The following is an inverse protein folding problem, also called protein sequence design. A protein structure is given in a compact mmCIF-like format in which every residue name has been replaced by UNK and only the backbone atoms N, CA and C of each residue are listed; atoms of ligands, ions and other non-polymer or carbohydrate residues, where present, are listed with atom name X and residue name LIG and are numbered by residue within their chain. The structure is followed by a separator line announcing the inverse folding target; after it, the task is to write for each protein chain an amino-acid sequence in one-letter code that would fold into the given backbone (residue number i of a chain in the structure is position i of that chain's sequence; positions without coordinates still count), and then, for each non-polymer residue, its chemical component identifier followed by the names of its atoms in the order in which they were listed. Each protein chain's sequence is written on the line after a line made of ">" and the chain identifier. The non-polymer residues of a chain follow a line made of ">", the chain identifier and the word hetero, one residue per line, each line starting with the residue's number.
data_IF_195262652149
#
_entry.id   IF_195262652149
#
_cell.length_a   1.000
_cell.length_b   1.000
_cell.length_c   1.000
_cell.angle_alpha   90.00
_cell.angle_beta   90.00
_cell.angle_gamma   90.00
#
_symmetry.space_group_name_H-M   'P 1'
#
loop_
_entity.id
_entity.type
_entity.pdbx_description
1 polymer ?
#
# COMPACT_ATOMS: atom_id res chain seq x y z
N UNK A 1 17.83 6.29 6.80
CA UNK A 1 16.47 6.98 5.78
C UNK A 1 15.35 6.71 6.36
N UNK A 2 15.27 8.04 6.53
CA UNK A 2 13.13 7.66 6.85
C UNK A 2 13.08 7.57 5.97
N UNK A 3 12.00 6.82 5.44
CA UNK A 3 10.66 6.88 3.99
C UNK A 3 9.74 8.01 4.05
N UNK A 4 9.93 8.64 3.38
CA UNK A 4 8.89 9.93 3.19
C UNK A 4 7.49 9.82 2.67
N UNK A 5 6.89 10.23 3.10
CA UNK A 5 5.33 10.52 2.47
C UNK A 5 5.63 11.47 1.27
N UNK A 6 4.66 11.35 0.19
CA UNK A 6 4.38 12.71 -0.40
C UNK A 6 2.89 13.24 -0.32
N UNK A 7 1.86 12.32 -0.12
CA UNK A 7 1.08 12.59 -0.04
C UNK A 7 -0.17 11.53 0.55
N UNK A 8 -0.02 11.49 2.02
CA UNK A 8 -0.50 10.13 2.85
C UNK A 8 -1.66 10.11 2.56
N UNK A 9 -3.16 9.65 2.13
CA UNK A 9 -4.27 9.89 1.73
C UNK A 9 -5.15 8.42 2.76
N UNK A 10 -4.79 7.68 3.19
CA UNK A 10 -5.53 6.41 3.94
C UNK A 10 -4.70 5.60 4.75
N UNK A 11 -4.91 5.15 5.62
CA UNK A 11 -4.24 3.90 6.72
C UNK A 11 -5.37 2.78 6.64
N UNK A 12 -4.55 1.77 7.13
CA UNK A 12 -5.30 0.51 7.08
C UNK A 12 -4.63 -0.54 8.21
N UNK A 13 -4.98 -1.34 9.03
CA UNK A 13 -4.00 -2.38 10.14
C UNK A 13 -4.44 -3.84 8.60
N UNK A 14 -3.39 -4.12 9.10
CA UNK A 14 -3.46 -5.54 8.67
C UNK A 14 -3.61 -6.99 9.61
N UNK A 15 -3.55 -8.07 8.99
CA UNK A 15 -3.07 -8.81 9.75
C UNK A 15 -1.47 -9.34 10.99
N UNK A 16 -1.38 -9.24 11.89
CA UNK A 16 0.00 -9.17 12.91
C UNK A 16 0.07 -7.85 13.10
N UNK A 17 -1.03 -6.92 13.37
CA UNK A 17 -0.62 -5.26 13.52
C UNK A 17 0.05 -4.78 12.36
N UNK A 18 0.38 -5.11 11.33
CA UNK A 18 1.21 -4.44 10.33
C UNK A 18 0.05 -3.49 9.82
N UNK A 19 0.90 -1.79 9.78
CA UNK A 19 0.60 -0.72 9.04
C UNK A 19 0.16 -0.56 7.68
N UNK A 20 -0.69 -0.40 6.98
CA UNK A 20 -0.26 0.26 5.41
C UNK A 20 -1.10 1.04 5.29
N UNK A 21 -0.24 2.14 4.80
CA UNK A 21 -0.39 3.51 4.18
C UNK A 21 -0.39 3.73 2.60
N UNK A 22 -1.69 4.21 2.13
CA UNK A 22 -1.51 4.89 0.45
C UNK A 22 -1.21 5.96 0.73
N UNK A 23 0.22 6.41 -0.06
CA UNK A 23 1.11 7.31 -0.51
C UNK A 23 1.00 7.86 -1.54
N UNK A 24 -0.01 8.24 -1.55
CA UNK A 24 -0.65 8.84 -3.02
C UNK A 24 -0.04 9.71 -3.98
N UNK A 25 1.40 10.50 -3.88
CA UNK A 25 2.43 11.37 -4.36
C UNK A 25 3.09 10.65 -5.15
N UNK A 26 3.31 9.30 -4.63
CA UNK A 26 4.33 8.12 -4.30
C UNK A 26 4.24 7.18 -5.45
N UNK A 27 2.81 6.85 -5.61
CA UNK A 27 1.85 5.76 -6.40
C UNK A 27 2.35 5.01 -6.32
N UNK A 28 2.18 4.53 -4.19
CA UNK A 28 2.08 3.59 -3.83
C UNK A 28 1.60 3.09 -2.13
N UNK A 29 1.26 2.16 -2.33
CA UNK A 29 1.29 1.80 -0.61
C UNK A 29 2.60 1.59 0.09
N UNK A 30 2.46 1.98 1.48
CA UNK A 30 4.03 1.51 2.01
C UNK A 30 3.24 0.73 3.17
N UNK A 31 3.97 -0.16 3.39
CA UNK A 31 3.79 -1.44 4.85
C UNK A 31 4.48 -0.94 6.14
N UNK A 32 4.02 -1.28 7.22
CA UNK A 32 4.78 -0.65 8.40
C UNK A 32 4.88 -1.83 9.42
N UNK A 33 6.03 -1.93 10.37
CA UNK A 33 5.39 -2.49 11.67
C UNK A 33 3.99 -1.33 12.14
N UNK A 34 3.84 -2.24 13.08
CA UNK A 34 2.80 -1.61 14.38
C UNK A 34 3.52 -0.52 15.39
N UNK A 35 5.24 -0.67 15.32
CA UNK A 35 6.30 0.69 16.04
C UNK A 35 6.66 1.41 14.65
N UNK A 36 6.09 1.87 13.56
CA UNK A 36 6.21 2.20 12.55
C UNK A 36 7.48 2.45 11.84
N UNK A 37 8.32 1.17 11.64
CA UNK A 37 9.24 0.77 11.02
C UNK A 37 8.83 0.36 9.54
N UNK A 38 9.25 1.02 8.86
CA UNK A 38 9.50 0.62 7.09
C UNK A 38 9.69 -1.32 7.10
N UNK A 39 8.60 -1.81 6.21
CA UNK A 39 8.64 -3.35 5.46
C UNK A 39 9.17 -3.20 4.05
N UNK A 40 8.30 -2.35 3.71
CA UNK A 40 8.19 -2.49 2.38
C UNK A 40 7.22 -1.79 1.45
N UNK A 41 7.19 -1.47 0.07
CA UNK A 41 6.49 -0.68 -0.52
C UNK A 41 5.86 -1.57 -1.97
N UNK A 42 4.84 -1.33 -2.67
CA UNK A 42 4.23 -1.56 -3.52
C UNK A 42 3.21 -0.79 -3.86
N UNK A 43 3.07 -0.73 -5.68
CA UNK A 43 2.48 0.31 -6.13
C UNK A 43 2.87 -0.24 -7.83
N UNK A 44 1.40 0.48 -8.58
CA UNK A 44 1.53 0.67 -9.88
C UNK A 44 2.40 1.60 -10.54
N UNK A 45 2.97 2.05 -11.17
CA UNK A 45 3.98 2.98 -11.40
C UNK A 45 3.34 3.52 -12.70
N UNK A 46 2.67 4.78 -12.62
CA UNK A 46 1.88 5.53 -13.69
C UNK A 46 3.41 6.76 -14.07
N UNK A 47 3.58 6.97 -15.35
CA UNK A 47 4.11 7.83 -16.09
C UNK A 47 3.14 9.07 -16.32
N UNK A 48 2.07 9.07 -16.26
CA UNK A 48 1.06 10.29 -16.49
C UNK A 48 0.92 11.60 -15.18
N UNK A 49 0.06 12.16 -15.55
CA UNK A 49 -0.12 13.24 -14.83
C UNK A 49 -1.38 12.39 -14.33
N UNK A 50 -1.38 12.89 -12.47
CA UNK A 50 -2.12 12.33 -11.95
C UNK A 50 -1.84 11.13 -10.73
N UNK A 51 -2.60 10.89 -9.58
CA UNK A 51 -2.14 9.95 -8.76
C UNK A 51 -2.80 8.35 -8.15
N UNK A 52 -2.08 7.55 -8.43
CA UNK A 52 -2.41 6.05 -7.83
C UNK A 52 -2.74 5.95 -6.64
N UNK A 53 -3.74 4.64 -5.99
CA UNK A 53 -3.59 4.19 -4.54
C UNK A 53 -4.28 5.42 -4.03
N UNK A 54 -5.43 5.63 -3.90
CA UNK A 54 -5.76 6.91 -3.05
C UNK A 54 -6.28 6.37 -1.55
N UNK A 55 -6.72 5.43 -2.14
CA UNK A 55 -7.63 4.58 -0.47
C UNK A 55 -6.54 2.48 -0.55
N UNK A 56 -6.84 2.60 1.10
CA UNK A 56 -6.16 1.17 1.15
C UNK A 56 -7.22 0.24 2.03
N UNK A 57 -7.75 -0.85 1.91
CA UNK A 57 -8.06 -1.73 2.71
C UNK A 57 -7.31 -3.11 2.83
N UNK A 58 -7.57 -3.22 3.94
CA UNK A 58 -6.90 -5.05 4.49
C UNK A 58 -7.93 -6.30 4.64
N UNK A 59 -8.02 -7.23 3.84
CA UNK A 59 -8.83 -8.33 4.41
C UNK A 59 -8.09 -9.22 5.40
N UNK A 60 -8.68 -9.99 6.13
CA UNK A 60 -8.39 -11.00 6.92
C UNK A 60 -6.93 -11.82 6.82
N UNK A 61 -7.23 -12.07 5.47
CA UNK A 61 -6.70 -12.98 4.96
C UNK A 61 -5.10 -12.27 4.78
N UNK A 62 -5.09 -11.15 5.00
CA UNK A 62 -3.87 -10.21 4.12
C UNK A 62 -3.76 -9.97 2.85
N UNK A 63 -4.94 -10.10 2.11
CA UNK A 63 -5.30 -9.33 0.66
C UNK A 63 -5.01 -7.82 0.99
N UNK A 64 -4.59 -7.05 0.28
CA UNK A 64 -4.52 -5.72 0.12
C UNK A 64 -5.58 -4.88 -0.85
N UNK A 65 -6.22 -4.24 -0.77
CA UNK A 65 -7.18 -3.45 -2.18
C UNK A 65 -6.73 -2.23 -2.25
N UNK A 66 -6.60 -1.56 -3.19
CA UNK A 66 -6.22 -0.56 -3.50
C UNK A 66 -7.27 0.11 -4.30
N UNK A 67 -7.36 1.62 -4.16
CA UNK A 67 -8.79 2.04 -5.32
C UNK A 67 -8.06 3.43 -6.28
N UNK A 68 -8.01 2.83 -7.53
CA UNK A 68 -6.92 3.42 -8.24
C UNK A 68 -7.80 3.81 -8.99
N UNK A 69 -7.35 5.90 -8.82
CA UNK A 69 -8.07 6.71 -9.46
C UNK A 69 -7.91 7.40 -11.09
N UNK A 70 -6.90 6.34 -11.69
CA UNK A 70 -6.21 6.55 -12.79
C UNK A 70 -7.48 5.46 -13.80
N UNK A 71 -7.41 4.97 -13.64
CA UNK A 71 -8.19 3.64 -14.11
C UNK A 71 -9.64 3.21 -13.92
N UNK A 72 -10.24 4.00 -13.08
CA UNK A 72 -10.95 4.10 -12.39
C UNK A 72 -11.62 2.29 -11.28
N UNK A 73 -10.59 1.64 -11.21
CA UNK A 73 -10.47 0.45 -10.75
C UNK A 73 -10.09 -0.48 -9.20
N UNK A 74 -10.28 -0.81 -8.67
CA UNK A 74 -10.20 -1.84 -7.30
C UNK A 74 -8.48 -2.69 -8.00
N UNK A 75 -7.39 -2.04 -7.37
CA UNK A 75 -6.26 -3.17 -7.62
C UNK A 75 -6.33 -4.34 -6.43
N UNK A 76 -5.81 -5.65 -6.10
CA UNK A 76 -5.83 -6.76 -5.45
C UNK A 76 -4.40 -7.35 -5.18
N UNK A 77 -3.72 -6.77 -4.10
CA UNK A 77 -2.42 -7.20 -3.84
C UNK A 77 -2.53 -8.25 -2.96
N UNK A 78 -2.10 -9.70 -3.16
CA UNK A 78 -1.93 -10.93 -2.18
C UNK A 78 -0.83 -11.02 -1.67
N UNK A 79 -0.88 -11.16 -0.64
CA UNK A 79 0.48 -11.40 0.18
C UNK A 79 1.44 -12.41 -0.30
N UNK A 80 3.07 -12.31 -0.08
CA UNK A 80 3.67 -13.03 -0.48
C UNK A 80 3.62 -14.25 0.09
N UNK A 81 3.59 -15.66 -1.04
CA UNK A 81 3.21 -17.05 -0.30
C UNK A 81 4.80 -16.76 0.81
N UNK A 82 4.77 -18.03 1.67
CA UNK A 82 6.06 -18.41 2.44
C UNK A 82 6.84 -18.31 0.95
N UNK A 83 8.15 -18.05 1.76
CA UNK A 83 9.55 -17.98 0.92
C UNK A 83 10.10 -19.46 0.87
N UNK A 84 9.71 -20.11 -0.17
CA UNK A 84 10.24 -21.38 -0.35
C UNK A 84 11.86 -20.97 -0.78
N UNK A 85 12.92 -20.90 0.17
CA UNK A 85 14.05 -21.35 0.13
C UNK A 85 14.60 -22.94 -0.20
#
# INVERSE_FOLDING_TARGET
>A
MSEKFGLPTSVALGPNDTVFVADQENNRVQKFTRSGEFLTAFGTRHDGPGYTESAVAVAADGTVYTANLIDNEVEVWKPAGPSTD
#
